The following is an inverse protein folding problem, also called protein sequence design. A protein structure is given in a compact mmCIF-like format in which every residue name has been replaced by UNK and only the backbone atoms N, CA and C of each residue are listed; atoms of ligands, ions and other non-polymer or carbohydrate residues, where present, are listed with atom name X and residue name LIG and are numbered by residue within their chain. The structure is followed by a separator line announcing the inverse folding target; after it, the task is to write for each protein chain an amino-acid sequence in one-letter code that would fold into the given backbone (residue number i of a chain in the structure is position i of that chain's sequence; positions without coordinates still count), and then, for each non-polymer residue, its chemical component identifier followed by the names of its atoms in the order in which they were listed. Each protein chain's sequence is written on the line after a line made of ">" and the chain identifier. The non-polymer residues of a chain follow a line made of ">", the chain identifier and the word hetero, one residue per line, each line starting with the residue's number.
data_IF_372976401937
#
_entry.id   IF_372976401937
#
_cell.length_a   1.000
_cell.length_b   1.000
_cell.length_c   1.000
_cell.angle_alpha   90.00
_cell.angle_beta   90.00
_cell.angle_gamma   90.00
#
_symmetry.space_group_name_H-M   'P 1'
#
loop_
_entity.id
_entity.type
_entity.pdbx_description
1 polymer ?
#
# COMPACT_ATOMS: atom_id res chain seq x y z
N UNK A 1 -2.09 -20.39 -19.28
CA UNK A 1 -1.17 -18.99 -18.62
C UNK A 1 -1.49 -19.01 -17.43
N UNK A 2 -1.56 -18.81 -16.47
CA UNK A 2 -2.33 -17.72 -15.31
C UNK A 2 -1.25 -16.71 -15.19
N UNK A 3 -1.98 -15.18 -15.13
CA UNK A 3 -1.42 -14.58 -15.47
C UNK A 3 -0.52 -14.25 -13.98
N UNK A 4 0.27 -13.84 -13.96
CA UNK A 4 1.07 -13.77 -12.59
C UNK A 4 0.75 -12.36 -11.64
N UNK A 5 0.66 -12.94 -10.35
CA UNK A 5 -0.50 -11.87 -9.59
C UNK A 5 0.91 -10.81 -9.40
N UNK A 6 0.47 -9.93 -8.98
CA UNK A 6 0.63 -8.36 -8.33
C UNK A 6 0.11 -7.78 -7.22
N UNK A 7 1.25 -7.76 -6.57
CA UNK A 7 0.95 -6.53 -5.26
C UNK A 7 1.74 -5.97 -5.25
N UNK A 8 0.92 -4.58 -4.87
CA UNK A 8 1.80 -3.29 -4.48
C UNK A 8 1.67 -3.07 -3.04
N UNK A 9 2.62 -2.47 -2.66
CA UNK A 9 2.82 -2.29 -1.28
C UNK A 9 3.40 -0.97 -1.40
N UNK A 10 2.42 -0.16 -0.53
CA UNK A 10 2.61 1.71 -0.45
C UNK A 10 2.71 2.09 0.49
N UNK A 11 3.65 2.70 1.29
CA UNK A 11 4.21 3.05 2.65
C UNK A 11 3.94 5.14 2.55
N UNK A 12 3.76 4.92 3.62
CA UNK A 12 3.45 6.92 3.87
C UNK A 12 4.90 7.22 4.78
N UNK A 13 4.71 8.56 4.93
CA UNK A 13 5.66 9.36 5.69
C UNK A 13 6.78 8.78 6.94
N UNK A 14 7.63 8.85 6.96
CA UNK A 14 8.66 8.23 7.71
C UNK A 14 9.11 6.64 7.53
N UNK A 15 8.73 6.16 6.86
CA UNK A 15 8.58 4.61 6.37
C UNK A 15 9.99 4.47 6.12
N UNK A 16 10.39 5.28 5.04
CA UNK A 16 12.20 5.15 4.71
C UNK A 16 13.24 5.21 5.94
N UNK A 17 12.45 5.50 7.43
CA UNK A 17 13.59 5.36 8.15
C UNK A 17 13.14 4.01 8.94
N UNK A 18 12.75 3.70 8.63
CA UNK A 18 12.45 1.96 9.34
C UNK A 18 14.08 1.33 9.53
N UNK A 19 14.00 0.66 10.71
CA UNK A 19 15.13 0.16 11.42
C UNK A 19 16.41 1.03 12.19
N UNK A 20 15.99 2.13 11.76
CA UNK A 20 16.42 3.46 12.21
C UNK A 20 16.00 4.22 13.27
N UNK A 21 14.76 4.28 13.04
CA UNK A 21 14.18 5.45 13.79
C UNK A 21 12.96 4.70 15.04
N UNK A 22 13.19 5.05 16.44
CA UNK A 22 12.18 4.33 17.44
C UNK A 22 12.63 2.93 17.20
N UNK A 23 13.77 2.10 17.11
CA UNK A 23 13.81 0.44 17.49
C UNK A 23 12.55 0.01 18.90
N UNK A 24 12.52 0.74 19.90
CA UNK A 24 11.50 -0.20 20.70
C UNK A 24 10.11 -0.15 19.59
N UNK A 25 9.51 0.83 19.00
CA UNK A 25 8.41 1.10 18.62
C UNK A 25 8.46 0.29 17.31
N UNK A 26 9.38 0.47 16.29
CA UNK A 26 8.99 -0.59 15.32
C UNK A 26 10.23 -1.74 14.64
N UNK A 27 10.82 -1.64 15.86
CA UNK A 27 12.39 -2.87 15.54
C UNK A 27 13.23 -2.23 14.87
N UNK A 28 13.96 -3.13 14.50
CA UNK A 28 15.14 -3.40 13.96
C UNK A 28 15.23 -3.54 12.30
N UNK A 29 14.59 -4.34 12.05
CA UNK A 29 14.59 -4.58 10.87
C UNK A 29 13.90 -2.97 9.49
N UNK A 30 14.55 -3.23 8.42
CA UNK A 30 14.75 -2.64 7.54
C UNK A 30 13.42 -2.59 6.40
N UNK A 31 13.03 -2.08 5.84
CA UNK A 31 11.73 -2.07 4.77
C UNK A 31 12.52 -3.05 3.59
N UNK A 32 13.70 -2.94 3.73
CA UNK A 32 14.54 -3.70 2.32
C UNK A 32 14.44 -5.31 2.55
N UNK A 33 14.96 -5.35 3.63
CA UNK A 33 15.40 -6.62 4.45
C UNK A 33 13.68 -7.35 4.61
N UNK A 34 12.66 -6.93 5.61
CA UNK A 34 10.91 -6.60 4.25
C UNK A 34 10.68 -7.52 3.30
N UNK A 35 11.34 -6.58 2.45
CA UNK A 35 10.80 -6.85 0.90
C UNK A 35 11.23 -8.00 0.30
N UNK A 36 12.88 -8.64 0.60
CA UNK A 36 13.70 -9.82 0.42
C UNK A 36 12.67 -10.62 1.15
N UNK A 37 12.53 -10.67 2.37
CA UNK A 37 11.26 -11.69 2.96
C UNK A 37 9.90 -12.54 2.60
N UNK A 38 9.59 -11.09 2.15
CA UNK A 38 8.24 -11.75 1.54
C UNK A 38 8.62 -12.14 0.10
N UNK A 39 9.32 -11.20 -0.42
CA UNK A 39 9.47 -11.85 -2.03
C UNK A 39 10.23 -13.41 -1.93
N UNK A 40 10.57 -13.89 -0.84
CA UNK A 40 11.13 -15.46 -0.79
C UNK A 40 10.33 -16.16 -0.18
N UNK A 41 9.19 -15.67 0.21
CA UNK A 41 8.31 -16.18 0.89
C UNK A 41 6.82 -16.88 -0.02
N UNK A 42 6.88 -15.51 -1.15
CA UNK A 42 6.00 -15.83 -2.38
C UNK A 42 6.91 -15.62 -3.66
N UNK A 43 7.34 -16.66 -4.01
CA UNK A 43 8.27 -16.01 -5.31
C UNK A 43 7.61 -16.10 -6.41
N UNK A 44 6.46 -17.06 -6.93
CA UNK A 44 5.65 -15.96 -7.98
C UNK A 44 4.78 -15.08 -7.98
N UNK A 45 4.73 -14.34 -6.94
CA UNK A 45 3.92 -13.44 -6.85
C UNK A 45 5.01 -11.66 -7.00
N UNK A 46 4.49 -11.05 -8.11
CA UNK A 46 5.67 -9.83 -8.49
C UNK A 46 5.15 -8.74 -7.47
N UNK A 47 5.94 -8.02 -6.88
CA UNK A 47 6.12 -6.93 -5.29
C UNK A 47 6.61 -5.73 -6.08
N UNK A 48 5.77 -4.78 -5.86
CA UNK A 48 6.11 -3.50 -6.59
C UNK A 48 6.15 -2.62 -5.13
N UNK A 49 6.94 -1.58 -5.20
CA UNK A 49 7.17 -1.05 -3.53
C UNK A 49 7.11 0.15 -3.87
N UNK A 50 6.75 0.84 -3.09
CA UNK A 50 6.69 2.73 -3.29
C UNK A 50 6.21 3.59 -1.95
N UNK A 51 6.63 4.10 -1.75
CA UNK A 51 7.20 5.08 -0.37
C UNK A 51 6.93 6.76 -0.89
N UNK A 52 6.18 7.26 -0.09
CA UNK A 52 7.04 9.10 -0.07
C UNK A 52 6.02 9.40 1.13
N UNK A 53 6.69 10.62 1.27
CA UNK A 53 6.41 11.19 2.81
C UNK A 53 5.09 12.49 2.18
N UNK A 54 5.18 12.49 1.17
CA UNK A 54 3.84 13.22 0.01
C UNK A 54 2.21 12.52 0.04
N UNK A 55 1.44 13.47 0.72
CA UNK A 55 -0.08 12.69 0.82
C UNK A 55 -0.55 12.79 -0.56
N UNK A 56 -0.54 13.58 -1.92
CA UNK A 56 -0.47 13.11 -2.66
C UNK A 56 0.21 11.63 -3.65
N UNK A 57 1.08 11.92 -3.87
CA UNK A 57 2.36 11.03 -4.15
C UNK A 57 1.22 9.07 -3.53
N UNK A 58 0.61 8.94 -2.11
CA UNK A 58 0.40 8.28 -2.01
C UNK A 58 -1.42 7.90 -2.85
N UNK A 59 -2.12 8.82 -2.55
CA UNK A 59 -2.97 9.00 -3.61
C UNK A 59 -3.41 8.82 -4.80
N UNK A 60 -2.38 9.11 -5.16
CA UNK A 60 -1.69 9.10 -7.05
C UNK A 60 -1.68 7.80 -7.38
N UNK A 61 -0.59 6.93 -6.31
CA UNK A 61 -0.34 5.35 -6.64
C UNK A 61 -1.83 4.54 -6.16
N UNK A 62 -2.67 4.90 -4.90
CA UNK A 62 -3.54 4.01 -4.51
C UNK A 62 -4.84 4.01 -5.77
N UNK A 63 -5.27 5.14 -6.53
CA UNK A 63 -5.98 5.59 -7.70
C UNK A 63 -5.10 4.55 -8.67
N UNK A 64 -4.04 4.91 -8.82
CA UNK A 64 -3.69 4.14 -10.61
C UNK A 64 -3.06 2.87 -10.48
N UNK A 65 -2.76 2.28 -8.91
CA UNK A 65 -2.97 0.41 -8.62
C UNK A 65 -4.29 -0.08 -8.54
N UNK A 66 -5.17 0.75 -7.62
CA UNK A 66 -6.59 0.63 -7.27
C UNK A 66 -7.68 0.41 -8.67
N UNK A 67 -7.76 1.23 -9.25
CA UNK A 67 -8.67 1.02 -10.50
C UNK A 67 -8.50 0.46 -11.85
N UNK A 68 -9.00 -0.88 -12.08
CA UNK A 68 -8.53 -1.69 -12.80
C UNK A 68 -8.86 -1.40 -14.29
N UNK A 69 -10.45 -0.81 -14.17
CA UNK A 69 -11.33 -0.40 -15.11
C UNK A 69 -10.39 0.92 -15.74
N UNK A 70 -9.48 1.57 -15.38
CA UNK A 70 -8.71 2.72 -16.16
C UNK A 70 -7.76 2.24 -16.88
N UNK A 71 -7.61 0.72 -16.47
CA UNK A 71 -5.90 0.06 -17.76
C UNK A 71 -6.85 0.12 -18.74
N UNK A 72 -7.85 0.42 -19.45
CA UNK A 72 -8.48 -0.08 -20.93
C UNK A 72 -9.20 1.41 -20.74
N UNK A 73 -9.77 2.31 -20.11
CA UNK A 73 -9.50 3.59 -20.67
C UNK A 73 -8.53 4.42 -20.93
N UNK A 74 -8.16 4.53 -22.27
CA UNK A 74 -7.13 5.00 -22.83
C UNK A 74 -7.58 6.63 -22.41
N UNK A 75 -6.65 7.30 -21.29
CA UNK A 75 -6.92 8.45 -21.04
C UNK A 75 -6.72 9.39 -22.01
N UNK A 76 -7.77 10.03 -22.72
CA UNK A 76 -7.69 11.07 -23.51
C UNK A 76 -7.63 12.11 -23.09
N UNK A 77 -6.68 12.80 -22.71
CA UNK A 77 -6.34 14.42 -22.41
C UNK A 77 -7.39 15.14 -22.74
N UNK A 78 -8.34 15.23 -21.65
CA UNK A 78 -8.64 16.28 -21.90
C UNK A 78 -8.26 17.75 -21.00
N UNK A 79 -7.44 18.46 -21.92
CA UNK A 79 -7.09 19.66 -22.31
C UNK A 79 -6.19 19.85 -21.25
N UNK A 80 -5.15 19.67 -22.23
CA UNK A 80 -3.66 20.22 -22.64
C UNK A 80 -2.85 20.08 -21.05
N UNK A 81 -3.20 19.75 -20.09
CA UNK A 81 -2.90 19.30 -18.74
C UNK A 81 -2.18 17.46 -18.74
N UNK A 82 -0.89 17.34 -18.61
CA UNK A 82 -0.44 15.81 -19.03
C UNK A 82 -0.25 16.03 -17.48
N UNK A 83 -1.83 14.95 -17.21
CA UNK A 83 -1.30 13.86 -15.83
C UNK A 83 -0.40 13.14 -15.93
N UNK A 84 0.62 13.64 -15.75
CA UNK A 84 2.24 12.43 -15.64
C UNK A 84 1.35 11.45 -15.43
N UNK A 85 1.55 10.92 -16.79
CA UNK A 85 1.77 9.04 -16.60
C UNK A 85 2.65 8.38 -15.54
N UNK A 86 2.47 8.31 -14.33
CA UNK A 86 3.54 7.77 -13.29
C UNK A 86 3.85 6.28 -14.54
N UNK A 87 5.26 6.86 -14.70
CA UNK A 87 6.24 5.60 -15.51
C UNK A 87 5.35 4.13 -15.29
N UNK A 88 4.50 3.57 -15.97
CA UNK A 88 4.50 2.33 -16.36
C UNK A 88 6.01 1.45 -16.79
N UNK A 89 6.37 0.81 -16.37
CA UNK A 89 7.08 -0.10 -17.12
C UNK A 89 6.31 -0.59 -18.39
N UNK A 90 6.72 0.04 -19.60
CA UNK A 90 6.19 -0.65 -20.88
C UNK A 90 6.81 -2.41 -20.76
N UNK A 91 5.68 -3.46 -20.31
CA UNK A 91 5.99 -4.62 -20.92
C UNK A 91 5.85 -5.54 -19.97
N UNK A 92 5.11 -5.74 -18.96
CA UNK A 92 4.35 -6.50 -18.13
C UNK A 92 2.26 -6.04 -17.52
N UNK A 93 1.69 -6.88 -18.38
CA UNK A 93 0.49 -7.26 -18.45
C UNK A 93 0.01 -7.91 -17.23
N UNK A 94 1.07 -7.57 -15.85
CA UNK A 94 0.34 -8.41 -15.12
C UNK A 94 -0.67 -7.83 -13.44
N UNK A 95 -1.66 -8.82 -13.64
CA UNK A 95 -2.34 -7.61 -13.33
C UNK A 95 -2.89 -7.57 -11.54
N UNK A 96 -3.07 -6.41 -10.98
CA UNK A 96 -3.02 -5.68 -9.54
C UNK A 96 -3.98 -6.59 -8.48
N UNK A 97 -3.65 -7.24 -7.91
CA UNK A 97 -4.26 -8.02 -7.00
C UNK A 97 -4.89 -7.96 -5.71
N UNK A 98 -4.18 -6.14 -5.23
CA UNK A 98 -4.22 -6.01 -3.94
C UNK A 98 -3.25 -5.05 -3.90
N UNK A 99 -3.22 -3.86 -2.28
CA UNK A 99 -2.63 -2.81 -2.14
C UNK A 99 -2.33 -3.57 -0.93
N UNK A 100 -1.00 -3.33 -0.17
CA UNK A 100 -0.98 -3.43 1.26
C UNK A 100 -0.66 -2.04 1.46
N UNK A 101 -1.25 -0.92 2.26
CA UNK A 101 -0.75 0.09 2.42
C UNK A 101 -0.41 0.51 4.20
N UNK A 102 0.43 1.03 4.18
CA UNK A 102 0.82 1.72 5.66
C UNK A 102 0.71 3.09 5.20
N UNK A 103 0.06 3.77 5.71
CA UNK A 103 0.03 5.09 5.16
C UNK A 103 0.63 6.25 6.21
N UNK A 104 1.18 5.47 7.46
CA UNK A 104 2.12 6.77 8.46
C UNK A 104 1.02 7.15 9.14
N UNK A 105 1.54 8.50 9.48
CA UNK A 105 0.70 9.51 10.17
C UNK A 105 -0.21 10.21 9.43
N UNK A 106 -0.65 9.62 7.64
CA UNK A 106 -1.91 9.86 7.28
C UNK A 106 -2.71 9.01 7.36
N UNK A 107 -3.29 8.21 8.10
CA UNK A 107 -3.61 6.98 8.42
C UNK A 107 -4.92 7.88 9.09
N UNK A 108 -4.11 8.58 9.94
CA UNK A 108 -5.38 9.18 11.26
C UNK A 108 -5.76 11.05 10.43
N UNK A 109 -5.13 11.60 9.92
CA UNK A 109 -5.65 13.18 9.10
C UNK A 109 -5.83 13.00 7.91
N UNK A 110 -5.67 11.70 6.74
CA UNK A 110 -6.23 12.53 5.74
C UNK A 110 -7.44 12.19 5.20
N UNK A 111 -8.70 12.61 5.06
CA UNK A 111 -9.47 11.93 4.26
C UNK A 111 -9.87 12.05 2.85
N UNK A 112 -8.88 12.18 2.43
CA UNK A 112 -8.22 12.71 0.80
C UNK A 112 -7.93 11.31 0.28
N UNK A 113 -6.94 10.77 1.28
CA UNK A 113 -6.56 9.00 1.16
C UNK A 113 -7.68 8.38 1.87
N UNK A 114 -8.11 8.19 2.54
CA UNK A 114 -9.47 7.76 2.74
C UNK A 114 -10.59 7.85 1.51
N UNK A 115 -10.66 8.74 0.96
CA UNK A 115 -11.90 8.96 -0.28
C UNK A 115 -10.89 7.94 -1.45
N UNK A 116 -9.50 8.28 -1.89
CA UNK A 116 -8.72 7.33 -3.20
C UNK A 116 -9.47 5.78 -2.25
N UNK A 117 -9.12 5.39 -1.44
CA UNK A 117 -9.24 3.97 -0.78
C UNK A 117 -10.56 3.67 -1.37
N UNK A 118 -11.17 4.35 -0.39
CA UNK A 118 -13.21 4.28 -1.04
C UNK A 118 -13.15 3.64 -2.47
N UNK A 119 -12.37 4.56 -3.39
CA UNK A 119 -12.72 4.36 -5.00
C UNK A 119 -12.33 3.00 -5.61
N UNK A 120 -11.14 2.35 -4.53
CA UNK A 120 -10.49 1.03 -5.54
C UNK A 120 -11.22 0.19 -5.77
N UNK A 121 -11.01 -0.79 -6.97
CA UNK A 121 -11.55 -1.83 -7.14
C UNK A 121 -11.09 -2.99 -7.15
N UNK A 122 -10.05 -2.86 -6.34
CA UNK A 122 -8.53 -3.92 -5.38
C UNK A 122 -8.77 -4.20 -4.24
N UNK A 123 -8.64 -4.92 -3.67
CA UNK A 123 -8.76 -4.92 -1.59
C UNK A 123 -7.23 -4.43 -1.59
N UNK A 124 -7.52 -3.32 -0.45
CA UNK A 124 -6.56 -2.42 0.15
C UNK A 124 -6.71 -3.47 1.56
N UNK A 125 -5.32 -3.40 2.23
CA UNK A 125 -5.35 -3.93 3.23
C UNK A 125 -4.10 -3.07 4.04
N UNK A 126 -4.78 -2.51 4.97
CA UNK A 126 -4.48 -1.26 5.77
C UNK A 126 -3.21 -2.23 6.84
N UNK A 127 -1.85 -1.53 7.03
CA UNK A 127 -1.00 -2.23 7.73
C UNK A 127 -0.29 -1.10 9.05
N UNK A 128 -0.38 -1.12 10.04
CA UNK A 128 0.22 -0.86 11.26
C UNK A 128 0.70 -1.50 12.02
N UNK A 129 2.35 -1.06 11.72
CA UNK A 129 3.59 -1.77 12.35
C UNK A 129 3.48 -1.45 14.32
N UNK A 130 2.98 -0.69 14.67
CA UNK A 130 2.55 -0.31 16.30
C UNK A 130 1.36 -0.38 16.16
N UNK A 131 0.77 -0.80 17.22
CA UNK A 131 -0.27 -1.10 17.70
C UNK A 131 -0.88 0.51 18.02
N UNK A 132 -1.93 1.17 17.80
CA UNK A 132 -2.17 2.34 17.67
C UNK A 132 -3.38 2.74 18.74
N UNK A 133 -3.79 2.13 19.42
CA UNK A 133 -4.64 1.90 20.30
C UNK A 133 -4.34 2.12 21.90
N UNK A 134 -2.30 1.59 21.82
CA UNK A 134 -1.57 2.29 22.73
C UNK A 134 -0.94 3.10 22.46
N UNK A 135 -0.95 4.55 21.03
CA UNK A 135 -0.43 5.49 21.12
C UNK A 135 -0.69 6.56 21.86
N UNK A 136 -0.60 8.00 21.16
CA UNK A 136 -0.98 9.06 21.94
C UNK A 136 -2.68 9.03 21.38
N UNK A 137 -3.84 10.24 22.13
CA UNK A 137 -4.97 9.63 21.83
C UNK A 137 -5.65 9.92 20.19
N UNK A 138 -4.75 10.96 19.72
CA UNK A 138 -4.93 11.60 18.17
C UNK A 138 -4.63 10.39 17.40
N UNK A 139 -3.88 9.65 17.83
CA UNK A 139 -3.29 8.24 16.60
C UNK A 139 -4.17 7.11 17.18
N UNK A 140 -5.05 6.94 18.11
CA UNK A 140 -6.01 5.75 17.90
C UNK A 140 -7.15 5.54 17.48
N UNK A 141 -7.08 6.61 16.23
CA UNK A 141 -8.10 6.41 15.19
C UNK A 141 -7.83 6.52 13.75
N UNK A 142 -8.13 5.50 13.05
CA UNK A 142 -7.58 5.36 11.71
C UNK A 142 -8.82 5.81 10.79
N UNK A 143 -8.88 6.35 10.17
CA UNK A 143 -9.75 7.23 8.93
C UNK A 143 -10.03 6.11 7.74
N UNK A 144 -9.15 5.15 7.73
CA UNK A 144 -9.37 4.42 6.73
C UNK A 144 -9.27 3.15 6.66
N UNK A 145 -9.68 2.59 8.01
CA UNK A 145 -9.71 1.32 8.52
C UNK A 145 -11.58 0.73 8.34
N UNK A 146 -12.31 1.66 7.94
CA UNK A 146 -13.76 1.57 7.75
C UNK A 146 -13.77 0.90 6.07
N UNK A 147 -12.61 1.78 5.45
CA UNK A 147 -12.70 1.66 3.56
C UNK A 147 -11.83 0.99 3.22
N UNK A 148 -11.06 0.26 3.70
CA UNK A 148 -10.28 -0.81 4.02
C UNK A 148 -10.76 -2.44 3.83
N UNK A 149 -10.20 -3.20 3.22
CA UNK A 149 -10.92 -5.09 2.89
C UNK A 149 -9.97 -5.68 4.34
N UNK A 150 -9.25 -5.18 5.15
CA UNK A 150 -8.83 -5.43 6.29
C UNK A 150 -7.78 -4.82 6.67
N UNK A 151 -7.25 -5.23 8.28
CA UNK A 151 -6.46 -4.25 8.85
C UNK A 151 -5.46 -5.04 9.79
N UNK A 152 -4.51 -4.35 9.75
CA UNK A 152 -3.36 -5.55 11.18
C UNK A 152 -2.29 -4.33 11.33
N UNK A 153 -2.92 -4.77 13.27
CA UNK A 153 -1.97 -3.78 13.63
C UNK A 153 -1.41 -4.41 14.83
N UNK A 154 -0.44 -3.27 14.93
CA UNK A 154 0.56 -3.63 16.24
C UNK A 154 1.45 -5.46 16.20
N UNK A 155 1.27 -5.82 15.03
CA UNK A 155 2.05 -7.31 14.30
C UNK A 155 3.50 -7.15 13.81
N UNK A 156 3.93 -5.43 14.06
CA UNK A 156 5.22 -5.02 13.57
C UNK A 156 5.42 -5.19 12.14
N UNK A 157 6.84 -5.54 11.73
CA UNK A 157 6.81 -5.34 10.42
C UNK A 157 6.37 -6.93 10.03
N UNK A 158 5.88 -7.59 10.28
CA UNK A 158 5.31 -9.14 10.03
C UNK A 158 3.79 -8.97 9.35
N UNK A 159 3.22 -7.59 10.22
CA UNK A 159 1.75 -7.53 9.67
C UNK A 159 1.88 -7.20 7.99
N UNK A 160 3.15 -7.07 7.45
CA UNK A 160 3.14 -6.64 5.91
C UNK A 160 2.55 -8.20 5.32
N UNK A 161 3.84 -9.03 6.02
CA UNK A 161 3.55 -10.83 5.28
C UNK A 161 2.06 -11.28 5.07
N UNK A 162 1.80 -10.63 6.60
CA UNK A 162 0.06 -11.12 7.07
C UNK A 162 -1.09 -10.36 5.91
N UNK A 163 -0.29 -8.79 5.49
CA UNK A 163 -1.35 -8.46 4.37
C UNK A 163 -1.20 -9.07 2.82
N UNK A 164 -0.03 -9.58 2.75
CA UNK A 164 0.17 -10.09 1.51
C UNK A 164 -0.34 -11.86 1.33
N UNK A 165 -0.16 -12.09 2.84
CA UNK A 165 -1.07 -13.94 2.75
C UNK A 165 -2.54 -13.41 2.78
N UNK A 166 -3.11 -12.60 2.99
CA UNK A 166 -4.65 -12.02 3.08
C UNK A 166 -4.84 -12.20 1.94
N UNK A 167 -4.79 -11.29 1.09
CA UNK A 167 -4.52 -10.95 -0.10
C UNK A 167 -4.16 -11.73 -1.31
N UNK A 168 -3.81 -12.74 -0.88
CA UNK A 168 -3.34 -14.04 -2.09
C UNK A 168 -4.52 -15.13 -1.87
N UNK A 169 -4.87 -15.27 -0.61
CA UNK A 169 -6.28 -15.69 0.22
C UNK A 169 -7.48 -15.63 -0.44
N UNK A 170 -8.10 -14.07 -0.57
CA UNK A 170 -8.63 -13.78 -1.24
C UNK A 170 -9.32 -13.26 -2.99
N UNK A 171 -7.82 -13.50 -3.23
CA UNK A 171 -8.29 -13.38 -4.85
C UNK A 171 -8.10 -15.07 -5.57
N UNK A 172 -8.50 -15.75 -5.10
CA UNK A 172 -8.77 -17.35 -5.16
C UNK A 172 -9.86 -17.37 -5.82
#
# INVERSE_FOLDING_TARGET
>A
MLKAMKIVIVNGPNLNLLGRREPSIYGTKSMEQVLVDIQRAYPDVHFEYRQSNHEGDLIDWVQSYGLVSLENACLQAVDGRSATPVDRPSGCSRVVKGIVLNAGGYTHTSVALRDAVACTEVPVVEVHISDITKREAFRQVSLLTDVCAHSIVGHGTDGYQEAVEWIINHNK
#
